data_IF_037044295496
#
_entry.id   IF_037044295496
#
_cell.length_a   1.000
_cell.length_b   1.000
_cell.length_c   1.000
_cell.angle_alpha   90.00
_cell.angle_beta   90.00
_cell.angle_gamma   90.00
#
_symmetry.space_group_name_H-M   'P 1'
#
loop_
_entity.id
_entity.type
_entity.pdbx_description
1 polymer ?
#
# COMPACT_ATOMS: atom_id res chain seq x y z
N UNK A 1 25.68 -8.46 -8.49
CA UNK A 1 24.43 -7.25 -7.59
C UNK A 1 23.58 -7.93 -9.21
N UNK A 2 21.79 -7.72 -8.55
CA UNK A 2 20.89 -7.69 -9.43
C UNK A 2 21.20 -7.27 -10.41
N UNK A 3 21.19 -6.81 -11.53
CA UNK A 3 21.35 -6.24 -12.46
C UNK A 3 19.39 -5.09 -12.96
N UNK A 4 19.67 -4.45 -12.80
CA UNK A 4 18.14 -4.03 -12.91
C UNK A 4 18.04 -2.78 -11.96
N UNK A 5 17.38 -1.44 -11.96
CA UNK A 5 16.51 -0.62 -11.77
C UNK A 5 15.17 -0.52 -11.48
N UNK A 6 14.63 0.09 -10.37
CA UNK A 6 13.14 0.03 -9.81
C UNK A 6 12.27 0.49 -11.21
N UNK A 7 12.87 1.29 -11.91
CA UNK A 7 11.96 1.74 -13.28
C UNK A 7 11.39 0.61 -14.59
N UNK A 8 12.85 -0.61 -14.47
CA UNK A 8 12.27 -1.84 -14.99
C UNK A 8 11.15 -2.76 -14.77
N UNK A 9 11.12 -2.54 -13.58
CA UNK A 9 10.29 -3.44 -12.99
C UNK A 9 8.63 -2.79 -12.48
N UNK A 10 8.66 -1.41 -12.57
CA UNK A 10 7.60 -0.84 -12.43
C UNK A 10 6.37 -1.70 -13.13
N UNK A 11 5.06 -0.87 -12.41
CA UNK A 11 3.91 -0.11 -13.51
C UNK A 11 3.82 0.75 -13.62
N UNK A 12 3.83 1.79 -14.42
CA UNK A 12 3.41 3.13 -15.23
C UNK A 12 2.25 3.65 -14.24
N UNK A 13 2.28 4.67 -13.67
CA UNK A 13 0.69 5.10 -13.45
C UNK A 13 -0.64 5.13 -14.03
N UNK A 14 -0.87 5.22 -15.66
CA UNK A 14 -1.19 5.12 -16.35
C UNK A 14 -2.10 3.62 -16.34
N UNK A 15 -2.03 2.37 -16.31
CA UNK A 15 -1.90 1.52 -16.17
C UNK A 15 -3.37 0.73 -14.66
N UNK A 16 -3.46 2.23 -13.92
CA UNK A 16 -4.40 1.97 -12.46
C UNK A 16 -5.90 2.45 -12.88
N UNK A 17 -6.15 1.84 -12.22
CA UNK A 17 -7.89 2.54 -12.26
C UNK A 17 -7.74 3.27 -11.01
N UNK A 18 -8.44 4.69 -11.04
CA UNK A 18 -8.27 5.49 -10.12
C UNK A 18 -9.35 5.70 -9.48
N UNK A 19 -9.61 6.43 -8.33
CA UNK A 19 -10.59 6.67 -7.94
C UNK A 19 -10.68 8.38 -6.84
N UNK A 20 -11.70 9.02 -6.74
CA UNK A 20 -11.65 9.85 -6.12
C UNK A 20 -11.61 10.37 -4.29
N UNK A 21 -10.80 10.46 -3.77
CA UNK A 21 -10.27 10.84 -2.40
C UNK A 21 -11.86 11.64 -1.80
N UNK A 22 -12.56 11.93 -2.61
CA UNK A 22 -14.01 12.34 -1.78
C UNK A 22 -14.96 11.07 -2.60
N UNK A 23 -14.29 9.79 -2.49
CA UNK A 23 -15.39 8.79 -2.30
C UNK A 23 -15.27 8.28 -0.95
N UNK A 24 -16.66 7.29 -0.70
CA UNK A 24 -17.28 7.15 -0.11
C UNK A 24 -16.34 5.71 1.22
N UNK A 25 -16.17 5.24 1.96
CA UNK A 25 -15.34 3.78 2.44
C UNK A 25 -16.00 2.80 1.20
N UNK A 26 -17.73 3.08 1.53
CA UNK A 26 -18.59 1.95 0.87
C UNK A 26 -18.09 1.82 -0.73
N UNK A 27 -18.16 3.26 -1.17
CA UNK A 27 -17.41 2.74 -2.64
C UNK A 27 -15.99 2.86 -3.26
N UNK A 28 -15.37 3.31 -2.31
CA UNK A 28 -13.53 2.61 -2.20
C UNK A 28 -13.75 0.78 -2.58
N UNK A 29 -14.42 0.20 -1.39
CA UNK A 29 -14.62 -1.21 -1.34
C UNK A 29 -15.64 -1.93 -2.63
N UNK A 30 -16.33 -0.77 -3.31
CA UNK A 30 -17.25 -1.46 -4.34
C UNK A 30 -16.21 -1.35 -5.55
N UNK A 31 -15.68 -0.47 -5.21
CA UNK A 31 -14.18 0.11 -6.71
C UNK A 31 -12.99 -0.89 -6.88
N UNK A 32 -12.73 -1.15 -5.56
CA UNK A 32 -11.98 -2.73 -5.47
C UNK A 32 -12.03 -3.96 -5.71
N UNK A 33 -13.30 -4.22 -5.41
CA UNK A 33 -14.10 -5.21 -5.66
C UNK A 33 -14.36 -5.46 -7.59
N UNK A 34 -14.61 -4.11 -8.31
CA UNK A 34 -15.27 -4.25 -9.57
C UNK A 34 -13.60 -4.18 -10.35
N UNK A 35 -12.46 -3.80 -9.21
CA UNK A 35 -10.81 -4.07 -10.18
C UNK A 35 -10.82 -5.20 -10.08
N UNK A 36 -10.77 -6.10 -9.20
CA UNK A 36 -10.70 -7.26 -8.60
C UNK A 36 -11.17 -7.94 -9.88
N UNK A 37 -12.33 -7.78 -10.13
CA UNK A 37 -12.92 -8.55 -11.30
C UNK A 37 -12.61 -8.32 -12.33
N UNK A 38 -12.35 -7.05 -12.37
CA UNK A 38 -11.81 -6.70 -14.31
C UNK A 38 -10.14 -7.38 -14.47
N UNK A 39 -9.59 -7.15 -12.94
CA UNK A 39 -8.78 -7.88 -12.69
C UNK A 39 -8.13 -9.13 -13.18
N UNK A 40 -9.41 -9.84 -12.82
CA UNK A 40 -9.13 -11.65 -12.66
C UNK A 40 -9.86 -12.24 -14.54
N UNK A 41 -10.44 -11.38 -14.63
CA UNK A 41 -11.10 -11.33 -16.27
C UNK A 41 -10.00 -10.62 -17.52
N UNK A 42 -8.87 -10.55 -17.19
CA UNK A 42 -7.98 -9.96 -18.20
C UNK A 42 -8.27 -8.74 -18.30
N UNK A 43 -8.91 -7.89 -18.30
CA UNK A 43 -10.06 -6.20 -19.07
C UNK A 43 -9.08 -5.70 -18.21
N UNK A 44 -8.38 -5.84 -17.12
CA UNK A 44 -7.63 -4.76 -16.86
C UNK A 44 -6.27 -5.36 -16.31
N UNK A 45 -4.95 -4.71 -16.46
CA UNK A 45 -3.87 -5.37 -15.97
C UNK A 45 -3.67 -5.06 -14.32
N UNK A 46 -3.91 -4.15 -13.71
CA UNK A 46 -3.66 -3.67 -12.37
C UNK A 46 -5.36 -3.49 -11.29
N UNK A 47 -5.25 -3.81 -9.95
CA UNK A 47 -6.46 -3.94 -9.52
C UNK A 47 -6.11 -3.00 -7.89
N UNK A 48 -4.97 -2.16 -7.97
CA UNK A 48 -4.84 -1.39 -7.25
C UNK A 48 -5.33 0.10 -7.34
N UNK A 49 -6.23 0.60 -7.01
CA UNK A 49 -6.54 2.18 -7.27
C UNK A 49 -5.73 2.86 -6.99
N UNK A 50 -5.53 4.16 -7.39
CA UNK A 50 -4.91 5.16 -7.55
C UNK A 50 -5.93 6.19 -7.19
N UNK A 51 -5.43 7.17 -5.89
CA UNK A 51 -6.25 8.17 -5.23
C UNK A 51 -5.82 9.45 -5.44
N UNK A 52 -7.16 9.95 -6.29
CA UNK A 52 -6.61 11.16 -6.84
C UNK A 52 -7.72 12.42 -6.11
N UNK A 53 -6.58 13.66 -5.74
CA UNK A 53 -7.52 14.86 -5.03
C UNK A 53 -8.22 15.62 -6.34
N UNK A 54 -9.16 16.62 -6.09
CA UNK A 54 -9.56 17.64 -6.65
C UNK A 54 -9.00 18.15 -7.57
N UNK A 55 -7.52 18.10 -7.69
CA UNK A 55 -7.13 19.21 -8.60
C UNK A 55 -6.41 17.58 -9.44
N UNK A 56 -6.71 16.70 -9.59
CA UNK A 56 -6.28 15.24 -10.50
C UNK A 56 -5.08 14.76 -9.56
N UNK A 57 -4.01 15.07 -8.67
CA UNK A 57 -2.91 14.65 -8.01
C UNK A 57 -3.09 13.41 -7.46
N UNK A 58 -2.41 12.37 -7.90
CA UNK A 58 -1.95 11.30 -6.81
C UNK A 58 -1.69 11.41 -5.21
N UNK A 59 -2.68 11.31 -4.89
CA UNK A 59 -2.33 11.32 -2.93
C UNK A 59 -1.87 10.11 -2.42
N UNK A 60 -2.54 9.06 -2.65
CA UNK A 60 -2.24 7.94 -2.29
C UNK A 60 -2.76 6.49 -3.12
N UNK A 61 -2.84 5.46 -2.55
CA UNK A 61 -3.56 4.05 -3.49
C UNK A 61 -4.56 3.87 -2.29
N UNK A 62 -5.22 2.68 -2.98
CA UNK A 62 -5.65 1.86 -2.05
C UNK A 62 -5.90 0.16 -2.59
N UNK A 63 -5.61 -0.63 -1.73
CA UNK A 63 -5.88 -1.73 -2.02
C UNK A 63 -6.49 -2.18 -0.55
N UNK A 64 -6.64 -4.15 -0.70
CA UNK A 64 -7.40 -4.86 0.33
C UNK A 64 -6.88 -4.33 1.88
N UNK A 65 -5.63 -4.25 1.94
CA UNK A 65 -5.22 -3.98 3.32
C UNK A 65 -5.39 -2.63 3.71
N UNK A 66 -5.17 -1.66 2.65
CA UNK A 66 -6.03 -0.77 3.01
C UNK A 66 -7.27 -0.16 3.79
N UNK A 67 -8.51 -0.92 3.19
CA UNK A 67 -9.49 -0.80 3.39
C UNK A 67 -9.54 -1.83 4.77
N UNK A 68 -8.68 -2.89 5.00
CA UNK A 68 -8.78 -3.20 6.47
C UNK A 68 -8.21 -2.30 7.46
N UNK A 69 -7.45 -1.56 6.67
CA UNK A 69 -7.13 -0.29 7.93
C UNK A 69 -7.71 0.71 8.12
N UNK A 70 -8.32 1.02 7.34
CA UNK A 70 -9.24 2.22 7.45
C UNK A 70 -10.86 1.71 8.04
N UNK A 71 -11.55 0.49 8.26
CA UNK A 71 -12.11 0.00 9.65
C UNK A 71 -11.73 0.08 10.71
N UNK A 72 -10.43 0.39 11.29
CA UNK A 72 -9.79 1.03 12.04
C UNK A 72 -8.62 2.49 12.43
N UNK A 73 -9.46 3.20 12.00
CA UNK A 73 -8.60 4.43 11.60
C UNK A 73 -7.79 5.11 12.43
N UNK A 74 -8.02 4.51 13.81
CA UNK A 74 -6.76 5.02 14.91
C UNK A 74 -5.34 3.68 15.03
N UNK A 75 -5.80 2.65 13.91
CA UNK A 75 -4.44 1.78 13.97
C UNK A 75 -2.90 2.38 13.52
N UNK A 76 -3.20 3.64 12.41
CA UNK A 76 -1.97 4.34 11.85
C UNK A 76 -1.39 5.25 12.82
N UNK A 77 -2.16 5.76 13.86
CA UNK A 77 -1.84 6.26 14.94
C UNK A 77 -0.69 5.56 15.97
N UNK A 78 -1.28 3.97 16.23
CA UNK A 78 -0.68 3.37 17.13
C UNK A 78 0.83 2.62 16.36
N UNK A 79 0.46 2.78 14.92
CA UNK A 79 2.04 2.52 14.06
C UNK A 79 3.23 3.53 14.19
N UNK A 80 2.85 4.32 14.05
CA UNK A 80 3.58 6.10 13.59
C UNK A 80 4.08 6.03 15.35
N UNK A 81 3.32 6.01 16.36
CA UNK A 81 3.77 5.97 17.73
C UNK A 81 4.89 4.84 18.03
N UNK A 82 4.55 3.48 17.47
CA UNK A 82 5.72 2.50 17.29
C UNK A 82 7.04 2.68 16.94
N UNK A 83 6.81 3.15 15.43
CA UNK A 83 7.79 3.33 15.01
C UNK A 83 8.97 4.79 15.29
N UNK A 84 8.27 5.59 15.95
CA UNK A 84 9.07 6.40 16.80
C UNK A 84 9.35 6.46 18.13
N UNK A 85 9.39 5.23 18.76
CA UNK A 85 9.14 5.08 20.28
C UNK A 85 9.89 3.34 20.06
N UNK A 86 11.07 3.50 18.93
CA UNK A 86 12.84 1.87 19.23
C UNK A 86 13.55 2.84 20.46
N UNK A 87 12.90 3.70 21.18
CA UNK A 87 13.90 4.58 22.12
C UNK A 87 13.45 3.75 23.63
N UNK A 88 13.60 2.31 23.74
CA UNK A 88 14.05 2.15 25.04
C UNK A 88 12.88 2.51 26.69
N UNK A 89 11.64 2.50 26.02
CA UNK A 89 11.11 2.99 27.51
C UNK A 89 9.80 1.53 27.43
N UNK A 90 10.14 0.45 28.61
CA UNK A 90 9.15 -0.64 28.75
C UNK A 90 7.43 -0.43 28.92
N UNK A 91 7.15 0.58 30.02
CA UNK A 91 5.56 1.59 30.02
C UNK A 91 5.53 1.45 28.79
N UNK A 92 6.14 2.16 27.49
CA UNK A 92 5.47 2.47 26.27
C UNK A 92 5.35 1.21 25.88
N UNK A 93 5.90 0.24 25.69
CA UNK A 93 5.30 -1.01 24.82
C UNK A 93 4.46 -1.82 25.49
N UNK A 94 4.22 -1.79 26.76
CA UNK A 94 3.06 -2.39 27.68
C UNK A 94 1.85 -1.27 27.55
N UNK A 95 1.99 -0.13 27.06
CA UNK A 95 0.54 0.71 26.39
C UNK A 95 0.02 0.66 25.41
N UNK A 96 1.49 -0.31 24.33
CA UNK A 96 1.15 0.19 23.05
C UNK A 96 0.59 -1.47 22.71
N UNK A 97 0.97 -2.52 23.65
CA UNK A 97 0.36 -3.62 23.57
C UNK A 97 -1.09 -3.60 24.22
N UNK A 98 -1.67 -3.15 24.84
CA UNK A 98 -2.42 -2.72 25.61
C UNK A 98 -3.98 -2.05 24.40
N UNK A 99 -3.44 -1.07 23.60
CA UNK A 99 -3.52 -0.77 22.50
C UNK A 99 -4.52 -1.17 21.27
N UNK A 100 -3.40 -2.26 21.37
CA UNK A 100 -3.80 -3.14 20.33
C UNK A 100 -4.29 -4.33 20.79
N UNK A 101 -4.50 -4.35 22.09
CA UNK A 101 -5.87 -5.44 22.39
C UNK A 101 -7.34 -5.17 22.01
N UNK A 102 -7.14 -3.65 21.82
CA UNK A 102 -8.36 -2.86 21.73
C UNK A 102 -9.19 -2.77 20.03
N UNK A 103 -7.73 -3.13 19.30
CA UNK A 103 -7.96 -2.75 18.36
C UNK A 103 -9.01 -4.00 17.36
N UNK A 104 -9.75 -3.48 16.11
CA UNK A 104 -11.01 -4.43 16.12
C UNK A 104 -11.90 -5.19 17.12
N UNK A 105 -11.51 -4.69 18.17
CA UNK A 105 -12.56 -4.99 19.43
C UNK A 105 -13.97 -5.55 18.94
N UNK A 106 -14.69 -4.58 18.30
CA UNK A 106 -15.76 -4.28 18.32
C UNK A 106 -16.10 -5.56 17.12
N UNK A 107 -17.26 -5.60 16.67
CA UNK A 107 -18.11 -6.48 15.97
C UNK A 107 -17.51 -6.14 14.62
N UNK A 108 -17.34 -6.78 13.48
CA UNK A 108 -17.41 -6.33 12.41
C UNK A 108 -18.13 -5.36 11.44
N UNK A 109 -19.54 -6.18 12.00
CA UNK A 109 -21.32 -5.13 11.39
C UNK A 109 -20.97 -3.54 12.26
N UNK A 110 -20.11 -3.82 12.80
CA UNK A 110 -20.23 -2.13 13.60
C UNK A 110 -18.95 -1.09 13.33
N UNK A 111 -17.58 -2.14 12.84
CA UNK A 111 -16.81 -1.63 12.49
C UNK A 111 -17.40 -0.93 10.60
N UNK A 112 -18.17 -1.63 10.09
CA UNK A 112 -18.94 -1.77 8.46
C UNK A 112 -19.53 -0.75 8.15
N UNK A 113 -20.24 -0.63 9.35
CA UNK A 113 -21.45 0.52 9.71
C UNK A 113 -21.21 1.86 10.21
N UNK A 114 -20.11 1.85 10.72
CA UNK A 114 -19.13 3.19 11.08
C UNK A 114 -18.17 3.53 10.16
N UNK A 115 -17.62 2.82 9.16
CA UNK A 115 -16.28 3.22 8.15
C UNK A 115 -17.25 3.53 7.02
N UNK A 116 -19.05 2.79 6.35
CA UNK A 116 -19.45 3.00 5.60
C UNK A 116 -19.54 4.79 4.80
N UNK A 117 -19.49 5.61 5.85
CA UNK A 117 -20.03 6.50 4.94
C UNK A 117 -18.29 8.24 5.12
N UNK A 118 -17.39 7.12 5.80
CA UNK A 118 -16.28 8.23 5.66
C UNK A 118 -15.07 8.53 4.21
N UNK A 119 -15.26 9.69 4.25
CA UNK A 119 -14.40 9.73 2.82
C UNK A 119 -13.02 8.58 2.96
N UNK A 120 -12.44 8.56 1.45
CA UNK A 120 -11.30 7.91 1.05
C UNK A 120 -10.09 9.26 1.82
N UNK A 121 -10.02 9.94 2.10
CA UNK A 121 -9.08 11.13 2.13
C UNK A 121 -8.80 10.44 3.82
N UNK A 122 -10.04 10.58 4.56
CA UNK A 122 -9.88 10.28 5.62
C UNK A 122 -9.05 9.12 7.08
N UNK A 123 -9.08 8.42 5.52
CA UNK A 123 -8.13 6.91 5.77
C UNK A 123 -6.91 6.62 5.05
N UNK A 124 -6.85 7.07 4.05
CA UNK A 124 -5.93 7.04 2.92
C UNK A 124 -4.68 7.97 3.47
N UNK A 125 -3.66 8.29 3.98
CA UNK A 125 -2.71 9.09 3.82
C UNK A 125 -1.70 9.07 2.32
N UNK A 126 -0.90 10.40 2.60
CA UNK A 126 0.42 10.45 1.77
C UNK A 126 0.97 9.49 1.75
N UNK A 127 2.03 8.92 1.09
CA UNK A 127 2.87 7.88 1.10
C UNK A 127 4.10 8.10 1.87
N UNK A 128 4.13 7.42 2.75
CA UNK A 128 5.28 7.99 3.98
C UNK A 128 6.71 7.38 3.16
N UNK A 129 7.57 7.97 3.63
CA UNK A 129 9.07 7.55 3.32
C UNK A 129 9.44 6.21 3.00
N UNK A 130 9.04 5.63 3.91
CA UNK A 130 9.37 3.48 3.71
C UNK A 130 8.52 3.09 3.03
N UNK A 131 7.41 3.87 1.97
CA UNK A 131 6.71 3.69 0.80
C UNK A 131 6.90 4.30 -0.40
N UNK A 132 7.81 5.14 -0.44
CA UNK A 132 8.45 5.98 -1.40
C UNK A 132 10.17 5.13 -1.81
N UNK A 133 10.37 4.80 -3.16
CA UNK A 133 11.44 4.33 -3.67
C UNK A 133 12.00 5.90 -4.81
N UNK A 134 13.22 5.74 -5.28
CA UNK A 134 13.15 6.19 -6.53
C UNK A 134 13.47 5.01 -7.90
N UNK A 135 13.07 6.10 -9.22
CA UNK A 135 13.41 4.98 -10.10
C UNK A 135 14.39 4.36 -10.26
N UNK A 136 15.56 5.10 -10.72
CA UNK A 136 16.98 4.79 -10.44
C UNK A 136 17.50 3.65 -9.50
N UNK A 137 16.47 3.50 -8.57
CA UNK A 137 16.94 2.94 -7.20
C UNK A 137 17.44 1.66 -8.03
N UNK A 138 18.29 1.19 -7.32
CA UNK A 138 18.40 -0.90 -7.62
C UNK A 138 16.93 -1.71 -6.83
N UNK A 139 17.03 -2.70 -7.74
CA UNK A 139 16.06 -3.63 -7.43
C UNK A 139 16.41 -4.01 -5.61
N UNK A 140 17.32 -4.33 -5.64
CA UNK A 140 17.83 -4.48 -4.15
C UNK A 140 17.50 -3.59 -3.05
N UNK A 141 17.22 -2.24 -3.42
CA UNK A 141 16.55 -1.00 -2.06
C UNK A 141 14.90 -1.67 -2.38
N UNK A 142 13.98 -1.97 -3.02
CA UNK A 142 12.97 -1.99 -3.21
C UNK A 142 12.76 -3.61 -2.34
N UNK A 143 13.50 -4.51 -2.45
CA UNK A 143 13.51 -5.97 -1.88
C UNK A 143 13.76 -5.40 -0.03
N UNK A 144 14.77 -4.66 0.32
CA UNK A 144 15.32 -3.89 1.68
C UNK A 144 14.06 -3.68 2.48
N UNK A 145 12.97 -2.54 1.29
CA UNK A 145 12.03 -1.64 2.07
C UNK A 145 10.74 -2.83 2.09
N UNK A 146 10.58 -3.51 0.84
CA UNK A 146 9.54 -4.46 0.94
C UNK A 146 9.52 -5.38 2.30
N UNK A 147 10.70 -5.94 2.66
CA UNK A 147 10.79 -6.95 3.80
C UNK A 147 10.78 -6.12 5.10
N UNK A 148 11.47 -5.05 5.39
CA UNK A 148 11.46 -4.41 6.26
C UNK A 148 10.34 -3.67 6.80
N UNK A 149 9.49 -2.68 5.80
CA UNK A 149 7.91 -2.50 6.08
C UNK A 149 6.84 -3.30 5.60
N UNK A 150 7.17 -4.45 5.39
CA UNK A 150 5.99 -5.43 5.06
C UNK A 150 4.64 -4.27 4.03
N UNK A 151 5.26 -3.69 3.15
CA UNK A 151 4.48 -3.16 2.26
C UNK A 151 3.91 -4.01 1.03
N UNK A 152 2.91 -3.58 0.59
CA UNK A 152 2.64 -4.62 -0.88
C UNK A 152 2.89 -3.66 -2.06
N UNK A 153 3.48 -2.60 -2.03
CA UNK A 153 3.65 -1.97 -3.00
C UNK A 153 4.60 -0.75 -2.99
N UNK A 154 5.34 -0.19 -3.66
CA UNK A 154 6.32 1.01 -3.55
C UNK A 154 5.76 1.96 -4.28
N UNK A 155 5.65 3.38 -3.65
CA UNK A 155 5.57 4.35 -5.18
C UNK A 155 6.67 4.91 -5.51
N UNK A 156 7.04 4.90 -6.94
CA UNK A 156 8.57 5.23 -7.72
C UNK A 156 8.17 6.73 -8.07
N UNK A 157 9.12 7.26 -7.56
CA UNK A 157 9.49 8.30 -8.10
C UNK A 157 10.33 8.91 -8.72
N UNK A 158 10.18 10.02 -10.39
CA UNK A 158 11.26 10.26 -10.87
C UNK A 158 11.75 11.46 -10.62
N UNK A 159 12.88 12.23 -9.69
CA UNK A 159 12.88 13.41 -8.64
C UNK A 159 11.69 13.78 -7.71
N UNK A 160 10.70 14.41 -7.83
CA UNK A 160 9.55 14.90 -7.27
C UNK A 160 8.66 14.04 -8.16
N UNK A 161 8.29 13.46 -9.26
CA UNK A 161 7.26 13.21 -9.96
C UNK A 161 7.43 11.48 -9.50
N UNK A 162 6.08 11.22 -9.20
CA UNK A 162 5.32 9.91 -9.01
C UNK A 162 5.08 9.86 -10.60
N UNK A 163 5.84 8.37 -11.00
CA UNK A 163 5.65 8.03 -12.39
C UNK A 163 5.55 6.16 -12.29
N UNK A 164 5.15 5.31 -11.04
CA UNK A 164 4.91 4.55 -10.65
C UNK A 164 4.20 3.58 -9.61
N UNK A 165 4.30 2.66 -9.61
CA UNK A 165 4.08 2.12 -8.60
C UNK A 165 4.97 0.36 -8.92
N UNK A 166 5.36 -0.10 -8.17
CA UNK A 166 6.58 -1.57 -7.90
C UNK A 166 5.45 -2.11 -7.01
N UNK A 167 5.20 -3.47 -7.06
CA UNK A 167 4.25 -4.43 -6.30
C UNK A 167 5.74 -5.30 -5.98
N UNK A 168 5.03 -5.73 -4.99
CA UNK A 168 5.93 -7.32 -4.42
C UNK A 168 5.61 -8.51 -5.31
N UNK A 169 5.24 -8.38 -5.98
CA UNK A 169 4.61 -9.37 -6.90
C UNK A 169 5.55 -9.33 -8.22
N UNK A 170 5.63 -8.03 -8.96
CA UNK A 170 6.73 -7.39 -9.91
C UNK A 170 8.12 -8.01 -9.56
N UNK A 171 8.70 -8.11 -8.71
CA UNK A 171 9.50 -8.22 -7.76
C UNK A 171 9.54 -10.03 -7.48
N UNK A 172 8.55 -10.40 -7.53
CA UNK A 172 8.79 -12.14 -6.86
C UNK A 172 8.84 -12.56 -8.13
N UNK A 173 7.91 -12.13 -9.00
CA UNK A 173 8.02 -12.90 -10.61
C UNK A 173 9.76 -13.05 -11.24
N UNK A 174 10.53 -11.48 -11.11
CA UNK A 174 11.47 -11.91 -11.08
C UNK A 174 12.21 -12.41 -10.34
N UNK A 175 12.52 -12.53 -9.29
CA UNK A 175 13.49 -13.90 -8.71
C UNK A 175 12.87 -15.39 -9.00
N UNK A 176 11.57 -15.06 -9.23
CA UNK A 176 11.06 -16.80 -9.43
C UNK A 176 11.45 -17.46 -11.47
N UNK A 177 11.68 -15.92 -11.74
CA UNK A 177 12.37 -16.34 -12.96
C UNK A 177 13.70 -16.54 -13.20
N UNK A 178 14.44 -15.53 -12.24
CA UNK A 178 15.58 -15.76 -12.25
C UNK A 178 16.54 -17.02 -11.65
N UNK A 179 15.83 -17.53 -10.52
CA UNK A 179 15.67 -18.82 -10.11
C UNK A 179 15.97 -19.90 -10.93
N UNK A 180 14.27 -19.74 -11.78
CA UNK A 180 14.55 -21.43 -12.69
C UNK A 180 15.89 -21.00 -13.67
N UNK A 181 16.04 -19.85 -14.24
CA UNK A 181 17.38 -19.69 -15.77
C UNK A 181 18.80 -20.17 -14.65
N UNK A 182 19.38 -19.78 -13.24
CA UNK A 182 20.32 -20.18 -12.99
C UNK A 182 20.56 -21.33 -12.55
N UNK A 183 19.25 -21.70 -11.68
CA UNK A 183 19.31 -23.28 -11.28
C UNK A 183 18.95 -24.26 -12.42
N UNK A 184 18.33 -23.75 -13.55
CA UNK A 184 17.86 -25.07 -14.45
C UNK A 184 16.98 -25.84 -13.95
N UNK A 185 15.61 -25.03 -13.62
CA UNK A 185 14.23 -25.68 -13.24
C UNK A 185 13.30 -25.60 -14.08
#
# INVERSE_FOLDING_TARGET
>A
MMNGTVKDFMVPIGKFPMISDTATFAGAVMALDRAQEEYLSGKREQRILLVRDEDNKIVGKLSPIDVVRGLEPDYDKLVDEQASALVGNFDYVIQTMKNQVTLWSKPLDDLCSTAKDMLVRDFVSNPSQSQIIGAEESLNAAFHRFVMFKHDSLFVMDGQKLVGLIRFSDVYKEISRRIKEVCRL
#
